data_IF_249122670683
#
_entry.id   IF_249122670683
#
_cell.length_a   1.000
_cell.length_b   1.000
_cell.length_c   1.000
_cell.angle_alpha   90.00
_cell.angle_beta   90.00
_cell.angle_gamma   90.00
#
_symmetry.space_group_name_H-M   'P 1'
#
loop_
_entity.id
_entity.type
_entity.pdbx_description
1 polymer ?
#
# COMPACT_ATOMS: atom_id res chain seq x y z
N UNK A 1 -31.74 -22.41 3.63
CA UNK A 1 -31.24 -20.80 4.88
C UNK A 1 -30.12 -20.85 4.13
N UNK A 2 -29.69 -20.47 2.98
CA UNK A 2 -28.39 -20.82 2.44
C UNK A 2 -27.04 -19.65 2.70
N UNK A 3 -25.63 -19.91 2.66
CA UNK A 3 -24.92 -19.44 2.61
C UNK A 3 -24.53 -17.93 2.35
N UNK A 4 -25.38 -17.19 2.01
CA UNK A 4 -25.40 -16.05 1.47
C UNK A 4 -25.64 -14.73 2.32
N UNK A 5 -25.69 -15.09 3.63
CA UNK A 5 -26.00 -13.96 4.47
C UNK A 5 -24.65 -13.53 5.61
N UNK A 6 -23.73 -14.10 5.64
CA UNK A 6 -22.74 -13.92 6.34
C UNK A 6 -21.42 -13.24 6.62
N UNK A 7 -21.23 -12.05 5.43
CA UNK A 7 -20.04 -11.64 5.29
C UNK A 7 -20.10 -10.06 4.42
N UNK A 8 -19.92 -9.00 6.01
CA UNK A 8 -20.34 -7.88 5.49
C UNK A 8 -19.02 -7.88 6.56
N UNK A 9 -18.43 -6.57 6.32
CA UNK A 9 -17.35 -6.05 7.25
C UNK A 9 -16.14 -6.62 7.34
N UNK A 10 -15.31 -6.91 6.03
CA UNK A 10 -13.85 -6.24 6.21
C UNK A 10 -13.59 -4.58 5.91
N UNK A 11 -14.28 -3.66 6.27
CA UNK A 11 -14.37 -2.63 5.65
C UNK A 11 -15.21 -2.43 4.67
N UNK A 12 -16.62 -2.04 4.77
CA UNK A 12 -17.44 -1.13 4.51
C UNK A 12 -17.87 -1.18 3.09
N UNK A 13 -19.13 -1.32 2.52
CA UNK A 13 -19.82 -0.75 1.47
C UNK A 13 -19.74 0.65 1.00
N UNK A 14 -18.16 0.97 1.00
CA UNK A 14 -18.30 2.63 0.67
C UNK A 14 -18.11 2.60 -0.92
N UNK A 15 -18.08 3.29 -1.61
CA UNK A 15 -18.05 3.72 -2.76
C UNK A 15 -17.35 4.92 -2.84
N UNK A 16 -15.70 4.64 -2.92
CA UNK A 16 -14.51 5.71 -3.07
C UNK A 16 -14.99 7.27 -3.52
N UNK A 17 -15.21 8.24 -3.00
CA UNK A 17 -15.25 9.44 -3.73
C UNK A 17 -14.12 10.00 -3.42
N UNK A 18 -13.33 10.30 -4.62
CA UNK A 18 -12.15 11.29 -4.79
C UNK A 18 -12.65 12.96 -4.68
N UNK A 19 -12.34 13.00 -3.63
CA UNK A 19 -12.35 14.57 -3.45
C UNK A 19 -10.81 15.19 -3.69
N UNK A 20 -10.76 15.63 -5.17
CA UNK A 20 -9.30 16.06 -5.34
C UNK A 20 -8.86 17.58 -5.03
N UNK A 21 -8.19 17.43 -3.68
CA UNK A 21 -8.21 18.30 -3.03
C UNK A 21 -6.26 18.74 -2.37
N UNK A 22 -5.62 18.99 -3.81
CA UNK A 22 -4.26 20.23 -3.42
C UNK A 22 -3.32 18.82 -3.00
N UNK A 23 -2.73 18.50 -3.78
CA UNK A 23 -1.19 17.95 -3.55
C UNK A 23 -0.60 18.92 -3.74
N UNK A 24 0.37 19.19 -2.42
CA UNK A 24 1.71 19.83 -2.38
C UNK A 24 2.59 18.99 -2.49
N UNK A 25 3.58 19.22 -3.82
CA UNK A 25 4.80 18.27 -3.74
C UNK A 25 5.10 19.53 -3.53
N UNK A 26 6.18 19.02 -1.95
CA UNK A 26 7.67 19.82 -1.79
C UNK A 26 8.77 19.19 -2.48
N UNK A 27 9.23 19.44 -3.37
CA UNK A 27 10.81 18.73 -3.99
C UNK A 27 11.80 19.61 -3.94
N UNK A 28 12.44 18.34 -3.11
CA UNK A 28 13.71 18.48 -2.24
C UNK A 28 14.75 19.00 -3.12
N UNK A 29 15.78 19.88 -3.50
CA UNK A 29 16.92 19.85 -4.02
C UNK A 29 17.76 19.11 -3.05
N UNK A 30 18.78 18.64 -3.64
CA UNK A 30 20.02 18.15 -3.40
C UNK A 30 21.01 19.18 -3.50
N UNK A 31 21.90 19.35 -2.20
CA UNK A 31 22.99 19.92 -2.59
C UNK A 31 24.64 19.06 -2.73
N UNK A 32 25.31 18.46 -3.56
CA UNK A 32 25.34 18.00 -4.44
C UNK A 32 27.15 18.64 -3.30
N UNK A 33 27.59 17.65 -3.07
CA UNK A 33 29.13 17.88 -2.29
C UNK A 33 30.19 16.89 -2.97
N UNK A 34 31.02 17.30 -4.22
CA UNK A 34 31.72 16.14 -4.92
C UNK A 34 32.99 16.06 -3.69
N UNK A 35 33.03 14.95 -3.87
CA UNK A 35 34.73 15.03 -3.14
C UNK A 35 35.04 12.86 -3.03
N UNK A 36 35.71 12.63 -4.29
CA UNK A 36 36.21 11.38 -4.08
C UNK A 36 37.02 10.68 -5.61
N UNK A 37 38.51 10.87 -5.84
CA UNK A 37 39.51 10.22 -6.17
C UNK A 37 39.56 8.75 -6.67
N UNK A 38 40.27 8.77 -7.50
CA UNK A 38 40.44 7.51 -8.56
C UNK A 38 41.41 6.90 -8.22
N UNK A 39 41.88 5.52 -8.80
CA UNK A 39 42.70 4.37 -8.51
C UNK A 39 42.71 3.39 -7.40
N UNK A 40 43.20 2.30 -8.21
CA UNK A 40 43.51 1.42 -9.13
C UNK A 40 43.61 0.20 -9.36
N UNK A 41 43.18 -0.39 -10.47
CA UNK A 41 43.07 -1.98 -11.18
C UNK A 41 43.74 -3.21 -10.48
N UNK A 42 43.67 -4.56 -9.99
CA UNK A 42 43.91 -5.58 -10.75
C UNK A 42 43.28 -6.61 -11.24
N UNK A 43 43.47 -7.62 -12.09
CA UNK A 43 43.61 -8.63 -12.18
C UNK A 43 43.30 -10.01 -11.88
N UNK A 44 42.58 -11.39 -12.15
CA UNK A 44 42.93 -12.73 -12.62
C UNK A 44 42.49 -13.53 -12.58
N UNK A 45 41.71 -14.53 -12.93
CA UNK A 45 41.46 -16.05 -13.18
C UNK A 45 40.79 -16.37 -12.73
N UNK A 46 39.29 -16.74 -12.87
CA UNK A 46 39.11 -18.57 -13.38
C UNK A 46 38.25 -19.33 -12.24
N UNK A 47 37.49 -19.75 -11.74
CA UNK A 47 36.48 -21.36 -12.47
C UNK A 47 35.42 -21.66 -12.81
N UNK A 48 34.96 -22.35 -13.85
CA UNK A 48 33.77 -22.83 -14.27
C UNK A 48 33.21 -23.96 -13.31
N UNK A 49 31.78 -23.81 -12.36
CA UNK A 49 31.26 -25.56 -12.37
C UNK A 49 29.81 -25.11 -12.67
N UNK A 50 29.71 -26.48 -13.90
CA UNK A 50 28.33 -26.59 -13.49
C UNK A 50 27.81 -27.20 -12.89
N UNK A 51 26.48 -26.92 -12.59
CA UNK A 51 25.64 -27.23 -12.09
C UNK A 51 24.12 -27.30 -13.02
N UNK A 52 23.56 -28.53 -13.80
CA UNK A 52 22.76 -28.33 -14.31
C UNK A 52 21.14 -28.66 -13.76
N UNK A 53 20.58 -27.39 -13.48
CA UNK A 53 19.33 -27.55 -13.01
C UNK A 53 18.16 -27.34 -13.96
N UNK A 54 17.49 -28.00 -14.54
CA UNK A 54 16.83 -28.25 -15.52
C UNK A 54 15.43 -27.61 -15.12
N UNK A 55 15.05 -25.96 -15.20
CA UNK A 55 14.08 -24.97 -14.64
C UNK A 55 13.56 -25.08 -15.99
N UNK A 56 12.57 -25.44 -15.78
CA UNK A 56 11.19 -25.84 -16.80
C UNK A 56 10.73 -24.23 -17.63
N UNK A 57 10.44 -23.81 -18.77
CA UNK A 57 9.84 -23.06 -19.39
C UNK A 57 9.27 -21.91 -18.99
N UNK A 58 8.09 -22.81 -17.85
CA UNK A 58 7.30 -22.23 -16.78
C UNK A 58 7.66 -21.36 -16.03
N UNK A 59 8.62 -21.83 -15.20
CA UNK A 59 9.28 -21.48 -14.17
C UNK A 59 10.35 -20.54 -14.43
N UNK A 60 11.57 -20.41 -15.13
CA UNK A 60 11.98 -19.37 -16.04
C UNK A 60 11.51 -18.20 -16.43
N UNK A 61 9.92 -18.14 -17.13
CA UNK A 61 9.38 -17.24 -17.44
C UNK A 61 8.35 -16.31 -15.94
N UNK A 62 8.28 -17.15 -14.59
CA UNK A 62 7.71 -16.76 -13.31
C UNK A 62 8.83 -16.13 -12.44
N UNK A 63 10.14 -16.47 -12.83
CA UNK A 63 11.45 -15.87 -12.06
C UNK A 63 11.93 -14.19 -12.83
N UNK A 64 11.59 -14.51 -14.15
CA UNK A 64 12.19 -13.11 -15.20
C UNK A 64 11.01 -11.93 -15.01
N UNK A 65 9.81 -12.28 -14.25
CA UNK A 65 8.73 -11.26 -14.51
C UNK A 65 9.17 -10.33 -12.99
N UNK A 66 9.49 -11.58 -12.23
CA UNK A 66 9.31 -11.07 -10.58
C UNK A 66 10.73 -10.36 -10.34
N UNK A 67 11.71 -10.63 -11.45
CA UNK A 67 12.92 -9.86 -11.16
C UNK A 67 13.24 -8.22 -12.19
N UNK A 68 11.79 -7.59 -13.03
CA UNK A 68 11.95 -6.57 -13.88
C UNK A 68 10.81 -5.96 -12.81
N UNK A 69 10.09 -6.56 -12.44
CA UNK A 69 9.11 -5.24 -11.51
C UNK A 69 9.60 -4.57 -9.95
N UNK A 70 11.19 -4.76 -9.76
CA UNK A 70 11.82 -4.36 -8.57
C UNK A 70 12.22 -3.24 -8.03
N UNK A 71 12.45 -2.40 -9.50
CA UNK A 71 13.17 -0.97 -9.78
C UNK A 71 12.15 0.13 -8.88
N UNK A 72 11.05 0.32 -9.22
CA UNK A 72 10.09 1.20 -8.86
C UNK A 72 9.71 0.96 -7.36
N UNK A 73 9.67 -0.33 -6.54
CA UNK A 73 9.10 -0.44 -5.26
C UNK A 73 10.14 0.00 -4.31
N UNK A 74 11.17 -0.25 -4.68
CA UNK A 74 12.34 0.20 -3.84
C UNK A 74 12.93 1.56 -4.02
N UNK A 75 12.18 2.33 -4.99
CA UNK A 75 11.60 3.90 -4.83
C UNK A 75 10.71 4.67 -4.66
N UNK A 76 9.52 4.01 -3.92
CA UNK A 76 8.23 4.23 -3.42
C UNK A 76 8.21 4.14 -2.19
N UNK A 77 8.12 4.72 -1.38
CA UNK A 77 8.08 4.82 0.27
C UNK A 77 6.40 5.68 0.98
N UNK A 78 5.78 5.12 1.71
CA UNK A 78 4.74 5.30 2.67
C UNK A 78 5.67 5.90 3.94
N UNK A 79 5.25 7.53 3.70
CA UNK A 79 6.19 8.16 5.30
C UNK A 79 5.09 8.48 6.42
N UNK A 80 3.71 8.49 6.23
CA UNK A 80 2.90 8.41 7.27
C UNK A 80 1.80 8.21 7.39
N UNK A 81 0.74 7.76 7.47
CA UNK A 81 -1.13 7.60 7.50
C UNK A 81 -1.65 8.09 8.75
N UNK A 82 -2.29 9.19 8.78
CA UNK A 82 -3.49 9.07 9.92
C UNK A 82 -5.21 8.70 9.09
N UNK A 83 -5.96 7.97 10.40
CA UNK A 83 -7.18 8.02 9.86
C UNK A 83 -7.82 9.05 10.92
N UNK A 84 -9.13 9.93 10.46
CA UNK A 84 -9.89 10.67 11.17
C UNK A 84 -11.39 10.04 11.01
N UNK A 85 -12.07 10.30 12.42
CA UNK A 85 -13.59 10.51 11.79
C UNK A 85 -14.02 11.99 10.87
N UNK A 86 -14.46 11.69 9.63
CA UNK A 86 -14.65 12.70 8.56
C UNK A 86 -15.47 13.52 8.98
N UNK A 87 -16.37 13.37 9.92
CA UNK A 87 -17.72 14.72 10.86
C UNK A 87 -16.82 15.14 12.07
N UNK A 88 -16.11 14.85 12.59
CA UNK A 88 -15.92 15.38 13.61
C UNK A 88 -14.69 16.18 13.12
N UNK A 89 -13.63 15.44 12.48
CA UNK A 89 -11.63 15.78 12.40
C UNK A 89 -11.43 15.11 13.87
N UNK A 90 -11.63 14.12 14.57
CA UNK A 90 -11.01 13.76 15.33
C UNK A 90 -9.84 12.41 14.71
N UNK A 91 -9.02 12.31 14.93
CA UNK A 91 -7.41 12.06 14.60
C UNK A 91 -8.21 10.35 15.55
N UNK A 92 -8.20 9.55 14.99
CA UNK A 92 -8.46 7.84 15.40
C UNK A 92 -7.51 6.90 15.37
N UNK A 93 -6.40 7.42 14.58
CA UNK A 93 -5.48 6.49 14.17
C UNK A 93 -4.02 7.18 13.63
N UNK A 94 -2.79 7.01 13.52
CA UNK A 94 -1.85 7.26 12.50
C UNK A 94 -0.67 6.75 13.27
N UNK A 95 0.11 6.17 11.93
CA UNK A 95 1.46 5.65 11.80
C UNK A 95 2.07 6.44 10.92
N UNK A 96 3.92 6.43 11.48
CA UNK A 96 4.68 6.52 10.86
C UNK A 96 5.75 5.68 10.26
N UNK A 97 5.13 4.39 10.09
CA UNK A 97 5.79 3.23 9.50
C UNK A 97 5.54 2.93 7.83
N UNK A 98 6.26 2.40 7.47
CA UNK A 98 6.06 2.24 5.72
C UNK A 98 5.35 0.83 5.26
N UNK A 99 4.36 1.52 5.56
CA UNK A 99 2.97 0.48 5.29
C UNK A 99 3.03 -0.52 3.53
N UNK A 100 3.56 0.50 2.82
CA UNK A 100 3.85 0.24 1.38
C UNK A 100 5.30 -1.02 1.52
N UNK A 101 5.64 -1.32 2.71
CA UNK A 101 6.91 -2.35 2.48
C UNK A 101 6.27 -3.53 1.97
N UNK A 102 6.59 -4.46 0.56
CA UNK A 102 6.25 -5.55 0.20
C UNK A 102 6.79 -7.15 1.30
N UNK A 103 7.72 -6.79 2.11
CA UNK A 103 8.55 -8.02 2.09
C UNK A 103 8.00 -7.80 4.38
N UNK A 104 6.75 -7.26 4.50
CA UNK A 104 6.14 -7.66 5.88
C UNK A 104 4.94 -7.39 5.64
N UNK A 105 4.08 -8.69 6.79
CA UNK A 105 2.86 -8.21 7.16
C UNK A 105 2.93 -7.01 8.18
N UNK A 106 2.79 -6.23 8.09
CA UNK A 106 2.40 -4.73 9.03
C UNK A 106 1.07 -5.10 9.99
N UNK A 107 1.02 -4.71 10.99
CA UNK A 107 0.13 -4.88 11.93
C UNK A 107 -0.05 -2.74 12.47
N UNK A 108 -1.58 -3.03 12.21
CA UNK A 108 -2.14 -1.76 12.49
C UNK A 108 -3.37 -1.90 13.80
N UNK A 109 -3.19 -1.14 15.19
CA UNK A 109 -3.92 -1.29 16.12
C UNK A 109 -5.15 -0.11 16.14
N UNK A 110 -5.83 -0.26 15.62
CA UNK A 110 -7.05 1.02 15.59
C UNK A 110 -8.39 1.06 16.80
N UNK A 111 -8.80 2.08 17.22
CA UNK A 111 -9.83 1.73 18.17
C UNK A 111 -11.28 1.44 17.94
N UNK A 112 -12.01 0.73 18.51
CA UNK A 112 -13.11 0.13 18.53
C UNK A 112 -14.34 1.26 17.92
N UNK A 113 -13.87 2.47 18.56
CA UNK A 113 -15.03 3.65 18.29
C UNK A 113 -14.74 3.94 16.39
N UNK A 114 -13.75 3.89 15.41
CA UNK A 114 -13.78 3.76 14.38
C UNK A 114 -14.74 3.20 13.84
N UNK A 115 -15.46 1.70 14.01
CA UNK A 115 -16.67 0.85 13.57
C UNK A 115 -17.79 2.04 13.89
N UNK A 116 -17.78 2.92 14.50
CA UNK A 116 -18.89 3.94 14.83
C UNK A 116 -18.94 4.91 13.87
N UNK A 117 -18.18 5.54 13.35
CA UNK A 117 -18.05 6.31 11.99
C UNK A 117 -18.59 6.34 10.76
N UNK A 118 -19.23 7.18 10.68
CA UNK A 118 -20.22 7.61 9.45
C UNK A 118 -19.35 7.52 7.83
N UNK A 119 -18.31 7.99 8.29
CA UNK A 119 -17.67 8.11 6.95
C UNK A 119 -16.05 7.86 7.74
N UNK A 120 -15.17 7.76 7.14
CA UNK A 120 -13.57 7.92 7.95
C UNK A 120 -12.57 8.59 7.12
N UNK A 121 -11.72 9.82 7.03
CA UNK A 121 -11.11 10.58 6.08
C UNK A 121 -9.62 10.13 6.64
N UNK A 122 -8.94 9.37 5.66
CA UNK A 122 -7.91 9.22 5.88
C UNK A 122 -6.81 10.11 4.95
N UNK A 123 -6.09 10.32 5.31
CA UNK A 123 -4.51 10.98 5.06
C UNK A 123 -3.53 10.11 4.58
N UNK A 124 -2.65 10.20 3.70
CA UNK A 124 -1.62 9.62 3.34
C UNK A 124 -0.48 10.12 3.14
N UNK A 125 0.88 10.09 3.33
CA UNK A 125 1.64 11.08 2.82
C UNK A 125 3.09 10.01 2.24
N UNK A 126 3.32 10.50 1.39
CA UNK A 126 4.38 8.80 0.73
C UNK A 126 5.69 9.94 -0.54
N UNK A 127 6.46 9.22 -0.46
CA UNK A 127 7.67 9.78 -1.44
C UNK A 127 7.64 8.82 -2.42
N UNK A 128 7.94 9.31 -3.93
CA UNK A 128 8.51 8.67 -5.20
C UNK A 128 9.66 8.95 -5.38
N UNK A 129 10.85 8.28 -5.61
CA UNK A 129 11.95 8.90 -6.34
C UNK A 129 11.52 8.69 -7.96
N UNK A 130 10.56 7.71 -8.71
CA UNK A 130 10.31 7.71 -10.11
C UNK A 130 9.46 8.29 -9.92
N UNK A 131 9.20 8.90 -11.17
CA UNK A 131 7.97 9.09 -12.04
C UNK A 131 6.86 8.51 -12.03
N UNK A 132 5.64 8.58 -11.81
CA UNK A 132 4.08 7.89 -11.97
C UNK A 132 3.38 8.64 -12.56
N UNK A 133 2.83 8.19 -13.66
CA UNK A 133 2.16 8.78 -14.83
C UNK A 133 0.96 9.10 -14.44
N UNK A 134 0.29 7.49 -13.82
CA UNK A 134 -1.62 7.17 -13.39
C UNK A 134 -1.13 6.78 -11.83
N UNK A 135 -0.88 7.43 -11.02
CA UNK A 135 -0.43 6.78 -9.45
C UNK A 135 -2.48 6.28 -9.32
N UNK A 136 -2.26 4.87 -8.74
CA UNK A 136 -3.82 4.53 -7.98
C UNK A 136 -3.10 3.45 -7.22
N UNK A 137 -4.22 3.46 -6.38
CA UNK A 137 -4.56 2.00 -5.61
C UNK A 137 -5.75 1.18 -5.89
N UNK A 138 -5.40 0.06 -5.81
CA UNK A 138 -6.42 -0.76 -5.46
C UNK A 138 -5.73 -1.51 -3.83
N UNK A 139 -7.15 -1.75 -3.39
CA UNK A 139 -7.56 -2.21 -1.92
C UNK A 139 -8.15 -3.48 -1.63
N UNK A 140 -8.00 -4.32 -1.40
CA UNK A 140 -8.88 -5.94 -1.06
C UNK A 140 -8.85 -5.86 0.23
N UNK A 141 -9.65 -5.67 1.02
CA UNK A 141 -10.11 -6.20 2.20
C UNK A 141 -10.82 -8.03 2.48
N UNK A 142 -9.50 -8.54 3.12
CA UNK A 142 -10.16 -9.92 3.51
C UNK A 142 -10.37 -10.03 4.83
N UNK A 143 -11.38 -11.54 4.95
CA UNK A 143 -11.90 -11.68 6.48
C UNK A 143 -11.85 -12.92 6.37
N UNK A 144 -10.91 -13.49 6.89
CA UNK A 144 -10.60 -15.07 6.97
C UNK A 144 -9.92 -15.68 5.95
N UNK A 145 -9.42 -14.71 4.26
CA UNK A 145 -9.08 -15.45 3.63
C UNK A 145 -10.01 -15.08 2.39
N UNK A 146 -11.22 -14.65 2.93
CA UNK A 146 -11.88 -14.10 2.00
C UNK A 146 -12.24 -12.94 1.63
N UNK A 147 -11.95 -11.93 0.37
CA UNK A 147 -12.25 -10.98 -0.13
C UNK A 147 -13.35 -10.31 0.18
N UNK A 148 -13.85 -9.49 0.78
CA UNK A 148 -15.21 -9.04 0.75
C UNK A 148 -15.74 -7.62 0.65
N UNK A 149 -14.32 -6.73 0.46
CA UNK A 149 -14.67 -5.61 0.20
C UNK A 149 -13.24 -5.03 -0.96
N UNK A 150 -13.79 -4.37 -2.04
CA UNK A 150 -12.43 -3.82 -2.79
C UNK A 150 -13.00 -2.34 -3.26
N UNK A 151 -11.48 -1.46 -3.03
CA UNK A 151 -11.66 -0.44 -2.81
C UNK A 151 -10.56 0.16 -4.11
N UNK A 152 -10.91 0.98 -4.64
CA UNK A 152 -10.41 1.71 -5.93
C UNK A 152 -9.93 3.32 -5.65
N UNK A 153 -8.93 3.97 -5.22
CA UNK A 153 -8.28 4.98 -5.54
C UNK A 153 -7.26 5.54 -6.63
N UNK A 154 -7.45 6.87 -7.41
CA UNK A 154 -6.74 7.69 -8.28
C UNK A 154 -6.56 8.64 -7.59
N UNK A 155 -5.00 8.95 -7.70
CA UNK A 155 -4.10 9.38 -7.59
C UNK A 155 -3.81 10.72 -8.59
N UNK A 156 -3.08 10.19 -9.89
CA UNK A 156 -3.12 10.88 -11.01
C UNK A 156 -1.41 11.04 -10.95
N UNK A 157 -0.60 12.13 -11.56
CA UNK A 157 0.34 12.11 -12.13
C UNK A 157 1.58 12.13 -10.62
N UNK A 158 2.28 11.61 -10.38
CA UNK A 158 3.76 11.85 -9.39
C UNK A 158 5.01 12.19 -9.97
N UNK A 159 5.04 14.07 -9.75
CA UNK A 159 6.83 14.30 -9.87
C UNK A 159 7.61 13.25 -9.35
N UNK A 160 8.86 12.92 -10.15
CA UNK A 160 10.09 12.18 -9.94
C UNK A 160 10.23 12.73 -8.43
N UNK A 161 11.13 12.59 -7.70
CA UNK A 161 11.84 12.77 -6.11
C UNK A 161 10.64 13.66 -5.33
N UNK A 162 9.39 13.61 -5.50
CA UNK A 162 8.40 14.91 -4.74
C UNK A 162 8.14 13.75 -3.63
N UNK A 163 7.51 14.59 -2.47
CA UNK A 163 6.95 14.25 -1.24
C UNK A 163 5.10 14.61 -1.29
N UNK A 164 4.07 13.74 -1.61
CA UNK A 164 2.75 14.17 -1.95
C UNK A 164 2.07 13.68 -0.46
N UNK A 165 0.81 14.43 -0.32
CA UNK A 165 0.08 14.17 0.55
C UNK A 165 -1.76 14.13 -0.12
N UNK A 166 -1.81 12.60 0.41
CA UNK A 166 -3.26 12.43 -0.72
C UNK A 166 -4.48 12.24 0.61
N UNK A 167 -5.61 13.01 0.37
CA UNK A 167 -6.71 12.12 1.20
C UNK A 167 -7.81 11.62 0.75
N UNK A 168 -8.17 11.14 1.38
CA UNK A 168 -9.36 9.94 0.67
C UNK A 168 -10.63 9.82 1.87
N UNK A 169 -12.11 9.94 1.33
CA UNK A 169 -13.51 9.72 2.45
C UNK A 169 -13.04 7.81 1.96
N UNK A 170 -13.62 7.37 3.27
CA UNK A 170 -14.12 5.78 3.11
C UNK A 170 -15.57 5.93 3.82
N UNK A 171 -16.56 5.97 3.21
CA UNK A 171 -17.91 5.92 4.02
C UNK A 171 -18.56 4.29 4.51
N UNK A 172 -18.61 4.44 5.63
CA UNK A 172 -18.84 3.29 6.44
C UNK A 172 -20.23 2.60 5.82
N UNK A 173 -20.57 1.53 5.96
CA UNK A 173 -21.66 0.27 5.60
C UNK A 173 -22.92 0.82 7.08
N UNK A 174 -24.05 1.37 7.24
CA UNK A 174 -24.89 0.88 8.06
C UNK A 174 -24.94 0.61 9.45
N UNK A 175 -24.74 1.13 10.60
CA UNK A 175 -24.33 0.13 11.67
C UNK A 175 -24.83 -1.23 12.45
N UNK A 176 -26.27 -1.08 11.72
CA UNK A 176 -27.16 -2.57 11.62
C UNK A 176 -26.15 -3.72 11.09
N UNK A 177 -25.07 -3.14 10.54
CA UNK A 177 -24.71 -4.16 9.34
C UNK A 177 -23.16 -4.61 9.67
N UNK A 178 -22.65 -3.74 10.24
CA UNK A 178 -21.10 -4.21 10.80
C UNK A 178 -20.68 -5.04 11.79
N UNK A 179 -20.21 -5.92 11.46
CA UNK A 179 -19.46 -7.18 12.35
C UNK A 179 -19.04 -6.88 13.65
N UNK A 180 -19.50 -7.42 14.87
CA UNK A 180 -18.73 -7.09 16.10
C UNK A 180 -17.10 -6.68 15.75
N UNK A 181 -16.46 -6.17 16.10
CA UNK A 181 -15.18 -5.78 16.39
C UNK A 181 -14.45 -6.99 17.78
N UNK A 182 -15.03 -8.35 17.84
CA UNK A 182 -14.22 -9.26 18.62
C UNK A 182 -14.07 -10.31 17.43
N UNK A 183 -14.84 -10.26 16.25
CA UNK A 183 -15.03 -11.05 14.83
C UNK A 183 -14.02 -10.47 13.95
N UNK A 184 -13.61 -8.99 14.18
CA UNK A 184 -12.96 -8.56 13.10
C UNK A 184 -11.51 -8.49 13.34
N UNK A 185 -11.36 -8.15 14.95
CA UNK A 185 -9.92 -8.38 15.41
C UNK A 185 -9.18 -9.26 15.23
N UNK A 186 -7.89 -8.96 14.33
CA UNK A 186 -6.53 -9.98 14.22
C UNK A 186 -7.41 -10.56 12.74
N UNK A 187 -8.78 -10.83 12.52
CA UNK A 187 -8.97 -11.35 11.06
C UNK A 187 -8.80 -10.52 10.05
N UNK A 188 -9.16 -9.44 9.78
CA UNK A 188 -8.80 -8.53 8.87
C UNK A 188 -7.44 -8.17 8.44
N UNK A 189 -7.08 -8.78 7.30
CA UNK A 189 -6.16 -8.20 6.11
C UNK A 189 -6.00 -7.44 4.92
N UNK A 190 -5.86 -5.77 5.01
CA UNK A 190 -5.88 -5.10 3.73
C UNK A 190 -4.93 -5.20 3.01
N UNK A 191 -4.93 -5.84 1.75
CA UNK A 191 -3.88 -6.04 0.92
C UNK A 191 -3.96 -4.83 -0.23
N UNK A 192 -3.38 -3.55 -0.16
CA UNK A 192 -2.87 -3.03 -0.79
C UNK A 192 -1.89 -2.53 -1.99
N UNK A 193 -2.75 -2.73 -3.05
CA UNK A 193 -1.78 -2.82 -4.51
C UNK A 193 -1.57 -1.48 -5.34
N UNK A 194 -0.29 -1.21 -5.17
CA UNK A 194 -0.01 -0.24 -6.13
C UNK A 194 0.50 0.02 -7.38
N UNK A 195 -0.13 0.98 -8.28
CA UNK A 195 0.03 1.29 -9.87
C UNK A 195 0.44 1.94 -10.37
N UNK A 196 1.23 2.01 -11.59
CA UNK A 196 1.30 3.04 -12.70
C UNK A 196 0.37 2.86 -13.93
N UNK A 197 -0.86 3.13 -13.73
CA UNK A 197 -1.77 2.67 -14.71
C UNK A 197 -2.14 1.02 -14.58
N UNK A 198 -1.67 0.13 -15.68
CA UNK A 198 -2.03 -1.02 -15.82
C UNK A 198 -0.29 -1.96 -14.62
N UNK A 199 0.65 -1.11 -14.54
CA UNK A 199 1.81 -1.68 -14.51
C UNK A 199 1.60 -1.81 -12.63
N UNK A 200 1.78 -3.07 -12.27
CA UNK A 200 2.08 -2.92 -10.67
C UNK A 200 3.36 -2.53 -9.95
N UNK A 201 3.30 -1.36 -9.35
CA UNK A 201 4.40 -1.66 -8.81
C UNK A 201 4.53 -1.57 -7.86
N UNK A 202 4.05 -2.53 -6.44
CA UNK A 202 3.62 -3.41 -5.74
C UNK A 202 2.85 -3.32 -5.02
N UNK A 203 2.74 -4.71 -3.85
CA UNK A 203 1.60 -5.11 -2.71
C UNK A 203 1.85 -5.48 -1.93
N UNK A 204 1.41 -4.54 -0.41
CA UNK A 204 1.60 -4.49 0.78
C UNK A 204 0.36 -4.98 1.61
N UNK A 205 0.81 -5.64 2.70
CA UNK A 205 -0.22 -6.70 3.62
C UNK A 205 -0.49 -5.98 4.64
N UNK A 206 -1.45 -5.69 5.67
CA UNK A 206 -1.67 -4.96 6.83
C UNK A 206 -3.08 -5.48 7.39
N UNK A 207 -2.48 -6.11 8.58
CA UNK A 207 -3.13 -6.72 9.31
C UNK A 207 -4.09 -5.96 10.60
N UNK A 208 -5.60 -6.00 10.88
CA UNK A 208 -5.94 -4.68 11.70
C UNK A 208 -6.48 -5.43 12.97
N UNK A 209 -6.39 -4.86 14.25
CA UNK A 209 -6.65 -4.95 15.50
C UNK A 209 -7.59 -4.10 15.95
N UNK A 210 -8.90 -4.21 16.41
CA UNK A 210 -9.86 -3.03 16.92
C UNK A 210 -9.46 -3.42 18.44
N UNK A 211 -8.47 -2.43 19.24
CA UNK A 211 -8.32 -2.36 20.16
C UNK A 211 -9.64 -1.21 21.30
#
# INVERSE_FOLDING_TARGET
MNAAKAAATAAVLAKPTTANKSAVAVTRRKEEAENGGEKKREQRTSTANSSSSTTTKAQRRQSVLDQQQQPICSGFKLNWMNLRDAETGKTLWQSTDDLADPNVEHEARIPKSILKCKEVSRELNFTSEHKIDKFRLEQRVFLRGHVIEEWFFNFGFVIPQSTNTWQNVIEAAPEGQMLPASVLSGNIIIETSFFDDYQLICTSKVRLFYV
#
